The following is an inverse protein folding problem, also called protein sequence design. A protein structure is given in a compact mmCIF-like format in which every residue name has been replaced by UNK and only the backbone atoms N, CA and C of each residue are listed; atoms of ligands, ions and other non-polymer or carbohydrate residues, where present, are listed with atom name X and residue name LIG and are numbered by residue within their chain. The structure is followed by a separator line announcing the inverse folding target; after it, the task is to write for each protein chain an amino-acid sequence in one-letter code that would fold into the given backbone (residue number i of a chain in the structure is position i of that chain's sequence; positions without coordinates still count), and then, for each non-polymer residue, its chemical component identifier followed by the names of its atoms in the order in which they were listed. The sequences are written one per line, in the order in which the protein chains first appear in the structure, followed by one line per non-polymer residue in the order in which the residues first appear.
data_IF_821574603011
#
_entry.id   IF_821574603011
#
_cell.length_a   1.000
_cell.length_b   1.000
_cell.length_c   1.000
_cell.angle_alpha   90.00
_cell.angle_beta   90.00
_cell.angle_gamma   90.00
#
_symmetry.space_group_name_H-M   'P 1'
#
loop_
_entity.id
_entity.type
_entity.pdbx_description
1 polymer ?
#
# COMPACT_ATOMS: atom_id res chain seq x y z
N UNK A 1 4.04 1.76 -3.48
CA UNK A 1 5.48 1.41 -2.51
C UNK A 1 6.06 2.37 -1.81
N UNK A 2 6.44 3.40 -2.74
CA UNK A 2 7.71 4.33 -2.53
C UNK A 2 6.97 5.33 -1.25
N UNK A 3 5.80 5.68 -1.49
CA UNK A 3 5.04 6.65 -1.11
C UNK A 3 4.72 6.69 0.47
N UNK A 4 4.90 5.56 0.78
CA UNK A 4 4.47 4.74 2.17
C UNK A 4 5.85 3.98 2.99
N UNK A 5 7.04 4.23 2.07
CA UNK A 5 7.91 3.34 2.68
C UNK A 5 7.82 2.08 2.58
N UNK A 6 7.21 1.23 1.27
CA UNK A 6 6.92 -0.37 1.64
C UNK A 6 8.34 -0.69 0.89
N UNK A 7 9.18 -2.07 1.15
CA UNK A 7 9.89 -2.45 0.72
C UNK A 7 10.11 -3.27 -0.21
N UNK A 8 10.63 -3.75 -1.19
CA UNK A 8 10.60 -4.71 -2.50
C UNK A 8 10.34 -6.06 -1.35
N UNK A 9 9.51 -6.99 -1.29
CA UNK A 9 9.69 -8.52 -0.83
C UNK A 9 9.60 -8.57 0.49
N UNK A 10 8.83 -7.22 1.08
CA UNK A 10 8.34 -7.10 2.26
C UNK A 10 7.02 -8.06 2.33
N UNK A 11 6.66 -8.49 4.01
CA UNK A 11 5.80 -9.56 4.20
C UNK A 11 4.72 -8.15 3.90
N UNK A 12 3.42 -8.99 4.01
CA UNK A 12 2.35 -7.89 3.90
C UNK A 12 1.09 -8.79 4.23
N UNK A 13 0.05 -7.63 4.84
CA UNK A 13 -1.41 -8.45 4.80
C UNK A 13 -2.61 -7.67 3.81
N UNK A 14 -3.11 -8.13 3.46
CA UNK A 14 -4.13 -8.02 2.31
C UNK A 14 -5.53 -7.93 3.04
N UNK A 15 -6.14 -6.84 3.14
CA UNK A 15 -7.33 -7.50 3.49
C UNK A 15 -8.81 -6.89 1.73
N UNK A 16 -9.51 -7.58 2.13
CA UNK A 16 -10.46 -7.59 0.28
C UNK A 16 -11.61 -6.78 0.52
N UNK A 17 -12.55 -5.75 0.24
CA UNK A 17 -13.35 -5.28 0.79
C UNK A 17 -14.61 -5.29 0.33
N UNK A 18 -14.64 -6.39 -0.66
CA UNK A 18 -15.61 -6.93 -1.67
C UNK A 18 -16.24 -8.15 -0.94
N UNK A 19 -15.38 -9.28 -0.62
CA UNK A 19 -15.54 -10.73 -0.32
C UNK A 19 -14.82 -10.64 0.99
N UNK A 20 -14.31 -9.69 1.82
CA UNK A 20 -13.90 -9.92 3.50
C UNK A 20 -12.81 -10.54 3.52
N UNK A 21 -11.89 -11.45 2.39
CA UNK A 21 -10.78 -12.09 2.30
C UNK A 21 -9.68 -11.25 3.14
N UNK A 22 -9.05 -12.07 3.88
CA UNK A 22 -7.67 -12.00 5.07
C UNK A 22 -6.49 -12.88 4.78
N UNK A 23 -5.36 -12.36 3.66
CA UNK A 23 -4.17 -12.94 3.75
C UNK A 23 -2.65 -12.46 4.12
N UNK A 24 -2.15 -12.99 4.38
CA UNK A 24 -0.47 -12.88 4.24
C UNK A 24 -0.05 -13.19 2.98
N UNK A 25 0.91 -12.29 2.23
CA UNK A 25 1.45 -12.15 1.46
C UNK A 25 2.93 -11.58 1.28
N UNK A 26 3.72 -11.24 0.34
CA UNK A 26 5.18 -10.06 -0.12
C UNK A 26 4.55 -9.63 -1.49
N UNK A 27 5.32 -7.82 -1.05
CA UNK A 27 5.10 -6.76 -2.22
C UNK A 27 6.14 -7.52 -3.50
N UNK A 28 5.48 -7.47 -4.36
CA UNK A 28 6.30 -7.32 -5.64
C UNK A 28 6.39 -6.07 -6.53
N UNK A 29 7.19 -5.57 -6.95
CA UNK A 29 7.25 -3.98 -7.59
C UNK A 29 7.26 -4.29 -8.71
N UNK A 30 5.96 -3.75 -9.24
CA UNK A 30 5.94 -3.16 -10.78
C UNK A 30 6.93 -1.84 -11.20
N UNK A 31 7.03 -2.14 -12.69
CA UNK A 31 7.29 -1.16 -13.05
C UNK A 31 7.23 0.65 -12.71
N UNK A 32 8.12 1.52 -12.76
CA UNK A 32 6.98 2.61 -11.54
C UNK A 32 6.55 3.12 -12.54
N UNK A 33 5.21 4.02 -12.20
CA UNK A 33 4.15 4.68 -13.00
C UNK A 33 3.27 4.00 -13.42
N UNK A 34 3.30 2.71 -13.50
CA UNK A 34 2.19 1.68 -13.77
C UNK A 34 0.81 2.09 -13.12
N UNK A 35 0.89 2.25 -12.14
CA UNK A 35 -0.14 2.17 -10.75
C UNK A 35 -1.03 0.72 -10.90
N UNK A 36 -0.09 -0.05 -10.71
CA UNK A 36 -0.56 -1.30 -10.94
C UNK A 36 -1.05 -1.82 -9.77
N UNK A 37 -1.83 -2.68 -9.26
CA UNK A 37 -2.02 -3.65 -7.85
C UNK A 37 -2.02 -5.09 -8.59
N UNK A 38 -1.56 -5.82 -8.60
CA UNK A 38 -2.27 -7.42 -9.11
C UNK A 38 -2.07 -8.45 -8.27
N UNK A 39 -2.97 -9.09 -7.88
CA UNK A 39 -3.17 -10.74 -7.30
C UNK A 39 -2.05 -11.34 -7.88
N UNK A 40 -1.56 -12.43 -7.38
CA UNK A 40 -0.41 -13.07 -8.62
C UNK A 40 -1.10 -14.44 -7.80
N UNK A 41 -0.95 -15.60 -8.71
CA UNK A 41 -0.72 -17.22 -8.24
C UNK A 41 -1.88 -17.09 -6.96
N UNK A 42 -1.85 -17.97 -6.17
CA UNK A 42 -2.74 -18.62 -5.42
C UNK A 42 -3.76 -17.54 -4.73
N UNK A 43 -3.23 -15.94 -4.52
CA UNK A 43 -3.44 -15.20 -4.35
C UNK A 43 -4.97 -14.23 -5.17
N UNK A 44 -4.66 -14.93 -6.75
CA UNK A 44 -5.52 -14.64 -7.63
C UNK A 44 -6.83 -14.97 -7.58
N UNK A 45 -6.91 -15.73 -6.59
CA UNK A 45 -8.32 -16.37 -6.33
C UNK A 45 -9.32 -15.98 -5.09
N UNK A 46 -8.78 -15.16 -4.38
CA UNK A 46 -8.87 -14.38 -2.73
C UNK A 46 -9.37 -12.90 -3.34
N UNK A 47 -9.55 -12.77 -4.73
CA UNK A 47 -9.99 -11.21 -5.58
C UNK A 47 -10.00 -11.14 -6.95
N UNK A 48 -10.86 -9.94 -7.06
CA UNK A 48 -10.87 -9.72 -8.85
C UNK A 48 -10.65 -8.31 -9.26
N UNK A 49 -10.17 -8.27 -10.13
CA UNK A 49 -9.97 -7.09 -10.89
C UNK A 49 -11.31 -6.03 -10.69
N UNK A 50 -10.83 -4.76 -10.06
CA UNK A 50 -11.57 -3.67 -9.27
C UNK A 50 -11.99 -3.92 -7.97
N UNK A 51 -11.95 -5.13 -7.62
CA UNK A 51 -11.50 -5.06 -6.08
C UNK A 51 -10.89 -3.93 -4.86
N UNK A 52 -11.83 -3.16 -4.07
CA UNK A 52 -10.50 -2.13 -2.95
C UNK A 52 -10.09 -3.14 -2.02
N UNK A 53 -8.94 -2.97 -2.10
CA UNK A 53 -7.69 -3.67 -1.21
C UNK A 53 -7.31 -2.26 0.00
N UNK A 54 -7.40 -3.03 1.11
CA UNK A 54 -6.46 -2.61 1.89
C UNK A 54 -5.13 -3.47 2.47
N UNK A 55 -3.82 -2.63 1.74
CA UNK A 55 -2.47 -3.50 2.23
C UNK A 55 -1.75 -2.63 3.12
N UNK A 56 -0.99 -3.45 3.84
CA UNK A 56 -0.60 -3.51 5.42
C UNK A 56 1.00 -4.13 5.67
N UNK A 57 1.66 -3.02 5.97
CA UNK A 57 3.00 -3.74 6.59
C UNK A 57 2.92 -3.38 8.32
N UNK A 58 4.02 -4.31 8.64
CA UNK A 58 3.59 -4.06 10.48
C UNK A 58 5.52 -4.01 10.26
N UNK A 59 5.44 -2.96 11.60
CA UNK A 59 7.33 -2.33 12.65
C UNK A 59 7.23 -3.16 13.69
N UNK A 60 8.53 -3.93 14.21
CA UNK A 60 8.59 -3.86 15.45
C UNK A 60 9.26 -3.06 16.13
N UNK A 61 8.64 -2.47 17.19
CA UNK A 61 9.44 -0.94 17.97
C UNK A 61 8.86 -1.44 19.19
N UNK A 62 9.83 -1.34 20.38
CA UNK A 62 10.77 -0.89 21.46
C UNK A 62 9.25 -0.24 21.93
N UNK A 63 8.66 -0.24 23.42
CA UNK A 63 7.32 0.62 23.56
C UNK A 63 7.82 1.81 23.78
N UNK A 64 9.11 2.42 23.72
CA UNK A 64 9.20 3.81 23.96
C UNK A 64 9.47 4.36 22.04
N UNK A 65 10.02 3.52 21.27
CA UNK A 65 9.86 3.97 19.51
C UNK A 65 8.32 4.02 19.74
N UNK A 66 7.37 3.17 20.18
CA UNK A 66 5.88 3.26 19.61
C UNK A 66 4.56 4.17 19.96
N UNK A 67 5.04 4.98 21.10
CA UNK A 67 5.19 6.42 21.65
C UNK A 67 4.94 7.26 20.50
N UNK A 68 5.56 7.33 19.86
CA UNK A 68 5.78 8.55 19.41
C UNK A 68 5.50 8.21 17.64
N UNK A 69 5.39 7.13 17.55
CA UNK A 69 5.63 6.45 16.10
C UNK A 69 4.08 6.44 15.12
N UNK A 70 4.47 6.84 14.25
CA UNK A 70 3.32 7.36 12.99
C UNK A 70 3.55 6.39 11.81
N UNK A 71 2.27 6.07 11.62
CA UNK A 71 2.29 4.74 10.32
C UNK A 71 2.20 6.26 8.81
N UNK A 72 2.95 5.27 8.63
CA UNK A 72 2.68 6.06 6.56
C UNK A 72 1.85 5.37 5.90
N UNK A 73 0.88 6.19 5.59
CA UNK A 73 -0.41 6.05 5.20
C UNK A 73 -0.87 6.39 3.41
N UNK A 74 -1.09 6.04 2.92
CA UNK A 74 -1.69 6.65 1.26
C UNK A 74 -3.23 6.35 1.08
N UNK A 75 -4.49 6.79 0.95
CA UNK A 75 -5.71 6.34 0.38
C UNK A 75 -5.69 6.97 -1.14
N UNK A 76 -6.05 5.80 -1.71
CA UNK A 76 -6.13 5.90 -3.68
C UNK A 76 -7.26 5.66 -3.99
N UNK A 77 -7.36 6.76 -5.23
CA UNK A 77 -8.77 6.69 -5.64
C UNK A 77 -8.83 7.09 -7.82
N UNK A 78 -9.57 6.74 -8.25
CA UNK A 78 -9.78 6.52 -9.86
C UNK A 78 -8.95 5.36 -9.83
N UNK A 79 -8.71 4.35 -9.69
CA UNK A 79 -8.08 3.43 -10.15
C UNK A 79 -6.73 3.34 -10.17
N UNK A 80 -6.11 4.08 -8.47
CA UNK A 80 -4.79 4.73 -8.50
C UNK A 80 -4.33 5.79 -9.00
N UNK A 81 -5.22 6.43 -9.65
CA UNK A 81 -4.76 7.83 -10.29
C UNK A 81 -4.00 9.16 -9.30
N UNK A 82 -5.44 9.16 -8.56
CA UNK A 82 -5.47 10.31 -7.53
C UNK A 82 -5.16 9.41 -5.83
N UNK A 83 -4.10 10.48 -5.46
CA UNK A 83 -4.05 10.34 -4.00
C UNK A 83 -5.07 11.42 -3.02
N UNK A 84 -6.27 10.25 -2.40
CA UNK A 84 -7.63 11.00 -2.14
C UNK A 84 -6.64 11.96 0.14
N UNK A 85 -5.93 11.21 0.31
CA UNK A 85 -5.31 11.28 1.70
C UNK A 85 -3.64 10.80 2.04
N UNK A 86 -2.82 11.38 2.43
CA UNK A 86 -1.48 10.88 2.85
C UNK A 86 -0.89 11.11 4.21
N UNK A 87 -1.03 10.52 4.95
CA UNK A 87 -0.29 10.65 6.62
C UNK A 87 1.17 10.60 6.45
N UNK A 88 1.99 10.98 7.23
CA UNK A 88 3.22 10.55 7.54
C UNK A 88 4.11 10.39 6.03
N UNK A 89 4.11 10.65 4.51
CA UNK A 89 4.56 9.95 3.91
C UNK A 89 6.74 9.82 3.68
N UNK A 90 6.90 9.05 3.22
CA UNK A 90 8.33 8.77 3.11
C UNK A 90 8.72 9.39 1.79
N UNK A 91 7.99 10.26 1.15
CA UNK A 91 8.67 11.17 0.12
C UNK A 91 8.53 12.63 0.23
N UNK A 92 8.67 13.28 0.19
CA UNK A 92 8.31 15.06 0.30
C UNK A 92 7.03 15.10 -0.42
N UNK A 93 6.21 16.07 0.43
CA UNK A 93 5.03 16.02 -0.65
C UNK A 93 5.25 16.87 -2.22
N UNK A 94 6.02 17.83 -1.48
CA UNK A 94 6.63 18.25 -3.18
C UNK A 94 6.71 17.25 -4.34
N UNK A 95 7.37 16.30 -4.19
CA UNK A 95 7.78 15.19 -5.31
C UNK A 95 6.59 15.05 -5.44
N UNK A 96 5.31 14.64 -4.78
CA UNK A 96 3.66 14.15 -5.26
C UNK A 96 3.51 15.11 -5.86
N UNK A 97 2.94 16.32 -5.73
CA UNK A 97 2.78 17.23 -6.82
C UNK A 97 3.05 17.08 -8.42
N UNK A 98 4.00 17.03 -8.80
CA UNK A 98 4.71 16.24 -9.80
C UNK A 98 3.58 14.66 -10.41
N UNK A 99 3.40 13.68 -9.09
CA UNK A 99 2.80 13.11 -9.98
C UNK A 99 0.96 12.97 -10.34
N UNK A 100 0.58 14.33 -10.14
CA UNK A 100 -0.76 14.33 -10.49
C UNK A 100 -1.14 14.62 -11.65
N UNK A 101 -0.13 15.39 -12.47
CA UNK A 101 -0.05 15.55 -13.91
C UNK A 101 -0.23 14.83 -15.11
#
# INVERSE_FOLDING_TARGET
MALVGMMPYEKILVGNLANGERFETYAIPAPAGTREVCLNGATAHLGAPGDLLVIMTFAELSPEEAKTWKPKTATLAEHNRRIVRIDNPEVSVELLTTFQR
#
